data_IF_353358947121
#
_entry.id   IF_353358947121
#
_cell.length_a   1.000
_cell.length_b   1.000
_cell.length_c   1.000
_cell.angle_alpha   90.00
_cell.angle_beta   90.00
_cell.angle_gamma   90.00
#
_symmetry.space_group_name_H-M   'P 1'
#
loop_
_entity.id
_entity.type
_entity.pdbx_description
1 polymer ?
#
# COMPACT_ATOMS: atom_id res chain seq x y z
N UNK A 1 3.94 1.72 -11.52
CA UNK A 1 4.55 2.65 -12.99
C UNK A 1 4.09 2.49 -13.92
N UNK A 2 4.22 1.12 -14.39
CA UNK A 2 4.18 1.28 -16.15
C UNK A 2 2.84 1.13 -16.79
N UNK A 3 2.23 2.15 -16.46
CA UNK A 3 0.91 2.38 -17.12
C UNK A 3 0.49 4.03 -17.04
N UNK A 4 0.83 4.26 -15.86
CA UNK A 4 -0.33 5.67 -15.43
C UNK A 4 1.03 7.04 -15.19
N UNK A 5 2.35 6.44 -15.27
CA UNK A 5 3.36 7.23 -15.59
C UNK A 5 4.14 7.63 -17.21
N UNK A 6 3.97 8.91 -17.70
CA UNK A 6 5.01 9.02 -18.62
C UNK A 6 6.74 7.89 -19.13
N UNK A 7 6.33 7.15 -20.66
CA UNK A 7 8.04 6.35 -19.90
C UNK A 7 9.04 6.83 -20.11
N UNK A 8 9.33 8.05 -20.18
CA UNK A 8 10.97 8.37 -19.48
C UNK A 8 10.65 8.62 -17.99
N UNK A 9 10.06 9.05 -17.31
CA UNK A 9 10.04 8.72 -15.76
C UNK A 9 10.45 7.17 -15.15
N UNK A 10 9.32 6.29 -15.85
CA UNK A 10 9.23 5.26 -15.66
C UNK A 10 11.17 4.22 -15.88
N UNK A 11 11.60 4.74 -16.84
CA UNK A 11 12.54 4.66 -17.51
C UNK A 11 13.84 5.49 -16.16
N UNK A 12 13.46 5.98 -15.64
CA UNK A 12 14.61 6.79 -14.94
C UNK A 12 14.62 6.03 -13.75
N UNK A 13 13.07 5.62 -12.97
CA UNK A 13 12.82 5.20 -11.72
C UNK A 13 13.89 3.96 -11.78
N UNK A 14 13.33 2.90 -13.04
CA UNK A 14 14.44 2.16 -13.18
C UNK A 14 15.49 2.41 -12.96
N UNK A 15 16.45 3.52 -13.68
CA UNK A 15 17.58 3.52 -13.48
C UNK A 15 17.93 3.56 -11.98
N UNK A 16 17.53 4.96 -11.39
CA UNK A 16 17.35 4.83 -9.65
C UNK A 16 17.21 3.92 -9.01
N UNK A 17 16.74 3.13 -9.17
CA UNK A 17 16.20 1.95 -8.10
C UNK A 17 17.63 0.87 -8.47
N UNK A 18 17.93 0.79 -9.61
CA UNK A 18 18.98 -0.39 -9.69
C UNK A 18 20.38 0.36 -8.96
N UNK A 19 20.83 1.60 -9.35
CA UNK A 19 21.76 2.23 -8.57
C UNK A 19 21.71 2.05 -7.46
N UNK A 20 20.62 1.96 -6.57
CA UNK A 20 20.48 2.24 -5.08
C UNK A 20 21.06 0.86 -4.46
N UNK A 21 21.55 -0.35 -5.37
CA UNK A 21 21.78 -1.86 -4.91
C UNK A 21 23.43 -1.45 -4.62
N UNK A 22 23.89 -0.67 -5.10
CA UNK A 22 25.48 -0.60 -4.63
C UNK A 22 25.38 0.54 -3.40
N UNK A 23 25.34 1.51 -2.97
CA UNK A 23 25.49 2.05 -1.73
C UNK A 23 24.74 0.70 -0.58
N UNK A 24 23.46 0.46 -0.56
CA UNK A 24 22.64 -0.86 0.11
C UNK A 24 23.70 -1.43 0.19
N UNK A 25 23.96 -2.51 -0.47
CA UNK A 25 24.98 -3.63 -0.70
C UNK A 25 26.46 -3.29 0.16
N UNK A 26 26.71 -2.03 -0.13
CA UNK A 26 27.98 -1.09 0.53
C UNK A 26 28.24 -1.33 2.28
N UNK A 27 26.58 -1.16 2.35
CA UNK A 27 26.24 -0.88 3.97
C UNK A 27 25.78 -2.23 4.87
N UNK A 28 25.40 -2.95 3.87
CA UNK A 28 25.26 -4.29 4.31
C UNK A 28 26.58 -4.93 4.63
N UNK A 29 27.36 -5.08 3.33
CA UNK A 29 28.99 -5.49 3.44
C UNK A 29 29.55 -4.91 4.70
N UNK A 30 29.39 -3.69 4.70
CA UNK A 30 30.35 -3.05 6.05
C UNK A 30 29.73 -3.44 7.63
N UNK A 31 28.49 -3.62 7.21
CA UNK A 31 28.22 -3.92 8.34
C UNK A 31 28.71 -5.51 9.23
N UNK A 32 28.32 -6.42 8.23
CA UNK A 32 28.62 -7.41 8.33
C UNK A 32 30.09 -8.12 8.40
N UNK A 33 31.08 -7.11 7.74
CA UNK A 33 32.32 -6.72 7.72
C UNK A 33 33.12 -6.28 9.34
N UNK A 34 32.47 -5.43 10.33
CA UNK A 34 32.27 -5.16 11.04
C UNK A 34 32.62 -6.32 12.51
N UNK A 35 31.88 -7.53 12.16
CA UNK A 35 31.90 -8.59 12.65
C UNK A 35 33.00 -9.62 12.34
N UNK A 36 33.72 -9.19 11.59
CA UNK A 36 35.14 -9.75 11.07
C UNK A 36 36.31 -10.25 12.61
N UNK A 37 36.61 -11.40 13.15
CA UNK A 37 37.45 -11.97 13.95
C UNK A 37 36.75 -11.82 15.21
N UNK A 38 35.81 -11.40 15.18
CA UNK A 38 34.41 -11.92 16.15
C UNK A 38 32.62 -12.39 16.04
N UNK A 39 33.12 -13.50 14.91
CA UNK A 39 31.77 -14.13 14.65
C UNK A 39 31.19 -15.20 15.83
N UNK A 40 32.36 -15.48 16.89
CA UNK A 40 32.37 -16.41 18.03
C UNK A 40 31.14 -16.15 18.59
N UNK A 41 31.37 -14.48 18.96
CA UNK A 41 30.10 -13.56 19.91
C UNK A 41 28.78 -13.64 19.29
N UNK A 42 28.53 -13.95 17.94
CA UNK A 42 27.37 -13.64 17.67
C UNK A 42 26.31 -15.07 18.61
N UNK A 43 27.13 -16.14 19.01
CA UNK A 43 26.26 -17.52 19.34
C UNK A 43 25.93 -17.43 20.72
N UNK A 44 26.47 -16.37 21.26
CA UNK A 44 26.47 -15.96 23.10
C UNK A 44 25.29 -14.57 22.90
N UNK A 45 25.61 -13.36 22.26
CA UNK A 45 24.98 -12.57 22.28
C UNK A 45 23.73 -12.34 21.39
N UNK A 46 22.60 -11.98 21.90
CA UNK A 46 21.47 -11.87 21.03
C UNK A 46 20.97 -10.87 20.69
N UNK A 47 21.52 -9.75 21.16
CA UNK A 47 21.75 -8.42 19.82
C UNK A 47 22.49 -8.84 18.70
N UNK A 48 23.78 -9.07 18.78
CA UNK A 48 24.44 -9.62 17.30
C UNK A 48 23.48 -10.51 16.90
N UNK A 49 22.60 -11.33 17.66
CA UNK A 49 21.79 -12.61 16.31
C UNK A 49 20.86 -11.65 15.45
N UNK A 50 20.23 -10.51 16.52
CA UNK A 50 19.60 -9.58 15.25
C UNK A 50 20.04 -8.56 14.87
N UNK A 51 20.92 -8.36 14.99
CA UNK A 51 21.71 -7.35 13.84
C UNK A 51 22.06 -8.02 12.74
N UNK A 52 22.87 -9.63 12.67
CA UNK A 52 23.45 -9.99 11.58
C UNK A 52 21.92 -10.33 10.86
N UNK A 53 21.05 -10.98 11.20
CA UNK A 53 19.83 -11.13 10.43
C UNK A 53 19.04 -10.36 10.15
N UNK A 54 19.05 -8.79 10.46
CA UNK A 54 18.66 -7.56 9.83
C UNK A 54 19.19 -7.15 8.90
N UNK A 55 20.55 -7.36 9.34
CA UNK A 55 21.74 -6.32 7.64
C UNK A 55 21.52 -7.70 7.11
N UNK A 56 21.52 -9.07 7.01
CA UNK A 56 21.47 -9.55 5.82
C UNK A 56 20.10 -9.46 5.16
N UNK A 57 18.79 -9.27 6.18
CA UNK A 57 17.51 -9.17 5.67
C UNK A 57 17.80 -7.66 4.54
N UNK A 58 18.23 -7.08 5.07
CA UNK A 58 18.88 -5.56 4.53
C UNK A 58 18.68 -5.71 2.98
N UNK A 59 19.98 -6.27 3.25
CA UNK A 59 20.44 -6.93 1.65
C UNK A 59 19.60 -7.48 0.42
N UNK A 60 19.02 -7.93 1.11
CA UNK A 60 18.38 -9.03 0.45
C UNK A 60 16.86 -8.11 -0.26
N UNK A 61 16.44 -7.52 0.67
CA UNK A 61 15.25 -6.36 -0.10
C UNK A 61 15.68 -5.46 -0.39
N UNK A 62 16.77 -4.86 -0.42
CA UNK A 62 17.37 -3.42 -1.22
C UNK A 62 17.63 -4.45 -2.66
N UNK A 63 18.18 -5.83 -2.95
CA UNK A 63 18.39 -6.17 -3.93
C UNK A 63 16.90 -6.61 -4.50
N UNK A 64 15.91 -6.91 -4.11
CA UNK A 64 14.66 -7.57 -4.23
C UNK A 64 13.94 -6.21 -5.46
N UNK A 65 14.07 -5.13 -4.41
CA UNK A 65 13.37 -3.87 -4.70
C UNK A 65 14.12 -2.81 -5.77
N UNK A 66 14.87 -2.79 -6.15
CA UNK A 66 15.66 -2.58 -7.71
C UNK A 66 15.08 -3.54 -8.97
N UNK A 67 14.99 -5.09 -8.33
CA UNK A 67 14.95 -5.84 -9.37
C UNK A 67 13.05 -5.73 -9.62
N UNK A 68 12.35 -5.49 -8.55
CA UNK A 68 10.98 -5.35 -8.77
C UNK A 68 10.54 -4.37 -9.56
N UNK A 69 12.00 -3.14 -10.06
CA UNK A 69 11.56 -2.14 -10.65
C UNK A 69 11.91 -2.29 -12.11
N UNK A 70 12.08 -3.70 -12.76
CA UNK A 70 12.33 -4.16 -13.93
C UNK A 70 11.05 -4.23 -14.61
N UNK A 71 10.79 -4.03 -15.70
CA UNK A 71 9.68 -4.26 -16.37
C UNK A 71 9.00 -6.01 -16.36
N UNK A 72 9.55 -6.41 -16.44
CA UNK A 72 9.53 -8.08 -16.77
C UNK A 72 9.62 -8.27 -15.38
N UNK A 73 10.19 -8.14 -14.53
CA UNK A 73 10.14 -8.91 -12.99
C UNK A 73 9.11 -8.29 -12.00
N UNK A 74 8.49 -6.54 -12.46
CA UNK A 74 7.21 -5.97 -12.45
C UNK A 74 6.22 -6.88 -12.68
N UNK A 75 6.57 -7.25 -14.50
CA UNK A 75 4.64 -7.59 -14.86
C UNK A 75 4.59 -9.00 -13.78
N UNK A 76 5.54 -9.77 -13.74
CA UNK A 76 5.45 -10.92 -12.87
C UNK A 76 5.07 -10.87 -11.52
N UNK A 77 5.59 -10.01 -10.56
CA UNK A 77 5.47 -9.79 -9.36
C UNK A 77 4.18 -9.06 -8.63
N UNK A 78 4.18 -7.51 -9.27
CA UNK A 78 3.19 -6.66 -9.31
C UNK A 78 2.09 -6.92 -9.04
N UNK A 79 1.24 -6.68 -7.82
CA UNK A 79 -0.39 -7.36 -7.69
C UNK A 79 -0.20 -8.63 -6.69
N UNK A 80 0.88 -9.06 -7.04
CA UNK A 80 0.81 -10.68 -6.33
C UNK A 80 1.25 -10.58 -5.24
N UNK A 81 1.21 -11.85 -4.37
CA UNK A 81 1.83 -11.63 -2.63
C UNK A 81 3.30 -11.81 -2.79
N UNK A 82 4.04 -11.65 -4.03
CA UNK A 82 5.34 -11.65 -4.13
C UNK A 82 5.78 -10.61 -3.16
N UNK A 83 4.71 -9.14 -3.66
CA UNK A 83 5.00 -7.81 -2.92
C UNK A 83 4.57 -8.23 -1.65
N UNK A 84 3.99 -9.22 -0.74
CA UNK A 84 3.88 -8.69 0.55
C UNK A 84 5.18 -9.65 1.13
N UNK A 85 5.74 -10.28 0.75
CA UNK A 85 6.69 -11.34 1.07
C UNK A 85 7.84 -10.36 0.78
N UNK A 86 8.16 -9.02 -0.16
CA UNK A 86 9.07 -8.58 0.15
C UNK A 86 9.04 -7.24 1.05
N UNK A 87 7.70 -7.17 1.50
CA UNK A 87 7.83 -5.95 2.33
C UNK A 87 7.42 -6.29 3.80
N UNK A 88 7.31 -7.66 3.93
CA UNK A 88 7.41 -8.82 5.15
C UNK A 88 9.00 -8.47 5.70
N UNK A 89 9.66 -9.05 4.68
CA UNK A 89 10.84 -9.29 4.51
C UNK A 89 11.77 -7.86 5.61
N UNK A 90 11.68 -6.71 4.51
CA UNK A 90 12.04 -5.50 5.60
C UNK A 90 11.40 -5.05 6.41
N UNK A 91 9.82 -5.26 6.64
CA UNK A 91 9.56 -4.89 7.84
C UNK A 91 9.66 -5.67 9.49
N UNK A 92 9.81 -6.71 8.89
CA UNK A 92 9.91 -7.83 10.06
C UNK A 92 11.31 -8.72 10.66
N UNK A 93 12.15 -8.73 9.01
CA UNK A 93 13.39 -9.12 9.37
C UNK A 93 14.83 -8.01 9.60
N UNK A 94 14.34 -7.13 8.35
CA UNK A 94 14.83 -5.77 8.60
C UNK A 94 14.84 -5.02 9.74
N UNK A 95 13.97 -4.10 9.42
CA UNK A 95 13.49 -2.97 10.68
C UNK A 95 12.97 -3.53 11.80
N UNK A 96 12.56 -4.75 12.20
CA UNK A 96 11.92 -5.35 13.34
C UNK A 96 13.30 -6.02 14.01
N UNK A 97 14.36 -6.49 13.43
CA UNK A 97 15.58 -7.34 13.93
C UNK A 97 16.33 -6.55 14.42
N UNK A 98 16.22 -5.35 13.65
CA UNK A 98 16.64 -4.09 14.09
C UNK A 98 16.71 -3.14 15.04
N UNK A 99 15.08 -3.20 15.41
CA UNK A 99 14.88 -2.58 16.59
C UNK A 99 15.07 -3.24 17.86
N UNK A 100 14.42 -4.92 17.57
CA UNK A 100 15.20 -5.29 18.66
C UNK A 100 15.59 -5.13 19.68
N UNK A 101 17.16 -5.75 18.43
CA UNK A 101 18.05 -5.61 18.54
C UNK A 101 18.71 -4.32 19.56
N UNK A 102 17.97 -3.33 19.03
CA UNK A 102 18.54 -2.04 19.74
C UNK A 102 18.07 -1.93 20.97
N UNK A 103 16.73 -2.32 21.24
CA UNK A 103 15.88 -2.56 22.37
C UNK A 103 16.50 -3.16 23.76
N UNK A 104 17.02 -4.15 22.92
CA UNK A 104 18.01 -4.92 23.67
C UNK A 104 19.30 -4.42 24.00
N UNK A 105 20.07 -3.77 23.48
CA UNK A 105 21.37 -2.85 23.78
C UNK A 105 20.93 -1.91 24.54
N UNK A 106 19.91 -1.29 24.62
CA UNK A 106 19.44 0.49 25.08
C UNK A 106 19.21 0.14 25.98
N UNK A 107 18.20 -0.51 26.09
CA UNK A 107 17.39 -1.10 27.74
C UNK A 107 17.99 -0.82 28.96
N UNK A 108 19.24 -1.96 28.77
CA UNK A 108 20.28 -2.09 30.33
C UNK A 108 20.73 -1.29 30.53
N UNK A 109 21.06 0.02 29.55
CA UNK A 109 22.09 1.12 29.15
C UNK A 109 21.30 2.37 30.31
N UNK A 110 20.20 2.14 29.43
CA UNK A 110 19.40 3.59 30.32
C UNK A 110 19.11 3.50 31.17
N UNK A 111 18.69 1.71 31.95
CA UNK A 111 18.35 1.36 33.33
C UNK A 111 19.40 1.00 34.07
N UNK A 112 20.60 1.71 34.03
CA UNK A 112 21.69 0.96 34.66
C UNK A 112 21.74 -0.27 35.24
N UNK A 113 21.66 -1.28 34.54
CA UNK A 113 21.12 -2.75 34.68
C UNK A 113 21.81 -3.59 33.41
N UNK A 114 21.44 -4.80 34.20
CA UNK A 114 21.93 -5.96 33.26
C UNK A 114 20.52 -6.72 32.58
N UNK A 115 20.60 -7.08 31.43
CA UNK A 115 19.27 -8.14 31.00
C UNK A 115 18.56 -8.77 31.96
N UNK A 116 17.56 -8.90 31.91
CA UNK A 116 16.84 -9.98 32.94
C UNK A 116 17.15 -11.37 32.76
N UNK A 117 16.86 -11.41 31.30
CA UNK A 117 17.21 -12.69 30.97
C UNK A 117 17.90 -12.93 29.41
N UNK A 118 18.58 -13.32 28.81
CA UNK A 118 19.61 -13.98 27.95
C UNK A 118 18.63 -14.97 27.67
N UNK A 119 18.43 -16.00 28.00
CA UNK A 119 17.67 -16.87 27.82
C UNK A 119 16.65 -16.53 27.03
N UNK A 120 15.63 -15.96 27.49
CA UNK A 120 14.42 -14.92 26.83
C UNK A 120 14.39 -13.89 25.79
N UNK A 121 15.47 -13.29 25.58
CA UNK A 121 16.01 -12.86 24.56
C UNK A 121 16.74 -14.24 23.27
N UNK A 122 17.16 -14.90 23.42
CA UNK A 122 17.09 -16.11 22.69
C UNK A 122 15.62 -16.72 22.25
N UNK A 123 14.78 -16.86 23.27
CA UNK A 123 13.55 -17.30 22.45
C UNK A 123 12.94 -16.64 21.50
N UNK A 124 13.05 -15.10 22.26
CA UNK A 124 12.47 -14.16 21.57
C UNK A 124 13.15 -14.34 19.93
N UNK A 125 14.46 -14.18 19.67
CA UNK A 125 15.09 -14.18 18.58
C UNK A 125 14.14 -15.02 17.84
N UNK A 126 14.63 -16.67 18.20
CA UNK A 126 14.19 -17.51 17.48
C UNK A 126 12.85 -17.86 16.46
N UNK A 127 11.88 -17.39 17.75
CA UNK A 127 10.74 -17.30 17.53
C UNK A 127 10.00 -16.39 16.69
N UNK A 128 10.95 -15.40 16.28
CA UNK A 128 10.64 -14.08 15.74
C UNK A 128 11.14 -14.10 14.76
N UNK A 129 12.55 -14.73 14.37
CA UNK A 129 13.40 -14.90 12.68
C UNK A 129 12.27 -16.13 12.25
N UNK A 130 12.10 -17.61 13.43
CA UNK A 130 11.36 -18.61 12.12
C UNK A 130 9.87 -18.29 11.74
N UNK A 131 9.10 -16.92 12.70
CA UNK A 131 7.57 -16.58 12.58
C UNK A 131 7.58 -15.93 11.66
N UNK A 132 8.61 -15.30 10.80
CA UNK A 132 9.14 -14.15 10.10
C UNK A 132 9.30 -15.14 8.76
N UNK A 133 10.44 -16.10 8.57
CA UNK A 133 10.40 -16.95 7.21
C UNK A 133 9.25 -17.66 7.08
N UNK A 134 8.59 -18.12 8.06
CA UNK A 134 7.02 -18.88 8.04
C UNK A 134 6.08 -17.93 7.32
N UNK A 135 6.75 -16.63 7.46
CA UNK A 135 5.71 -15.75 6.69
C UNK A 135 6.23 -15.70 5.69
N UNK A 136 7.58 -15.44 5.02
CA UNK A 136 7.63 -14.91 4.11
C UNK A 136 7.79 -15.26 3.10
N UNK A 137 8.39 -16.53 3.18
CA UNK A 137 8.64 -17.88 2.50
C UNK A 137 7.46 -18.17 1.70
N UNK A 138 5.98 -18.30 2.69
CA UNK A 138 4.90 -18.71 1.77
C UNK A 138 4.28 -17.46 0.75
N UNK A 139 4.83 -16.36 1.41
CA UNK A 139 4.42 -15.45 0.46
C UNK A 139 4.69 -15.34 -1.08
N UNK A 140 6.08 -15.35 -0.66
CA UNK A 140 7.02 -15.78 -2.39
C UNK A 140 6.26 -16.55 -3.08
N UNK A 141 6.01 -17.29 -2.55
CA UNK A 141 5.48 -19.05 -3.21
C UNK A 141 4.63 -18.73 -3.61
N UNK A 142 3.12 -18.34 -2.87
CA UNK A 142 1.86 -17.60 -3.70
C UNK A 142 1.78 -16.79 -4.19
N UNK A 143 3.06 -15.51 -4.17
CA UNK A 143 3.00 -14.94 -5.64
C UNK A 143 3.21 -15.46 -6.28
N UNK A 144 4.30 -16.71 -6.45
CA UNK A 144 4.64 -16.70 -8.04
C UNK A 144 3.35 -17.31 -8.42
N UNK A 145 3.47 -18.50 -7.68
CA UNK A 145 1.91 -19.12 -7.94
C UNK A 145 0.90 -18.61 -8.68
N UNK A 146 0.62 -17.50 -8.06
CA UNK A 146 -0.80 -16.42 -8.51
C UNK A 146 -0.15 -15.88 -10.00
N UNK A 147 1.15 -15.41 -9.88
CA UNK A 147 1.25 -14.82 -11.09
C UNK A 147 1.57 -15.90 -12.31
N UNK A 148 1.72 -16.81 -12.30
CA UNK A 148 1.69 -18.40 -13.11
C UNK A 148 0.42 -17.97 -13.49
N UNK A 149 -0.65 -18.65 -12.31
CA UNK A 149 -1.94 -18.75 -12.49
C UNK A 149 -2.92 -17.12 -13.88
N UNK A 150 -2.55 -16.31 -13.68
CA UNK A 150 -3.31 -15.55 -14.08
C UNK A 150 -2.77 -15.00 -15.44
N UNK A 151 -1.48 -15.59 -15.45
CA UNK A 151 -1.02 -15.02 -17.16
C UNK A 151 -1.01 -16.63 -17.89
N UNK A 152 -1.44 -17.50 -17.57
CA UNK A 152 -1.64 -18.81 -18.00
C UNK A 152 -2.60 -19.07 -19.19
N UNK A 153 -2.25 -19.57 -20.41
CA UNK A 153 -3.21 -19.46 -21.58
C UNK A 153 -3.60 -20.68 -22.13
N UNK A 154 -4.83 -21.46 -22.63
CA UNK A 154 -4.72 -22.79 -23.22
C UNK A 154 -4.11 -22.25 -24.62
N UNK A 155 -4.11 -24.25 -25.29
CA UNK A 155 -3.45 -24.07 -26.48
C UNK A 155 -4.42 -23.07 -27.59
N UNK A 156 -5.48 -22.55 -27.13
CA UNK A 156 -6.55 -22.12 -28.24
C UNK A 156 -6.61 -20.44 -27.49
N UNK A 157 -5.82 -20.10 -26.53
CA UNK A 157 -5.41 -18.74 -26.50
C UNK A 157 -6.05 -18.38 -25.76
N UNK A 158 -7.42 -18.75 -25.07
CA UNK A 158 -8.24 -18.27 -23.87
C UNK A 158 -6.82 -18.62 -22.12
N UNK A 159 -7.93 -17.82 -21.00
CA UNK A 159 -7.49 -17.41 -19.75
C UNK A 159 -7.19 -19.15 -19.53
N UNK A 160 -6.52 -19.41 -18.97
CA UNK A 160 -6.24 -21.07 -18.61
C UNK A 160 -7.24 -21.05 -17.07
N UNK A 161 -6.93 -19.90 -16.40
CA UNK A 161 -8.17 -20.24 -14.96
C UNK A 161 -8.37 -18.63 -15.35
N UNK A 162 -9.50 -18.44 -15.75
CA UNK A 162 -10.60 -17.42 -15.93
C UNK A 162 -11.32 -16.72 -14.55
N UNK A 163 -11.93 -17.68 -13.92
CA UNK A 163 -12.10 -17.22 -12.14
C UNK A 163 -11.19 -16.75 -11.49
N UNK A 164 -11.21 -16.04 -10.85
CA UNK A 164 -9.80 -15.17 -9.49
C UNK A 164 -9.96 -16.14 -8.42
N UNK A 165 -11.36 -17.27 -8.19
CA UNK A 165 -11.12 -17.54 -6.85
C UNK A 165 -10.46 -19.00 -7.22
N UNK A 166 -9.69 -19.41 -8.54
CA UNK A 166 -9.46 -20.84 -8.45
C UNK A 166 -7.57 -20.11 -8.25
N UNK A 167 -8.04 -19.36 -8.51
CA UNK A 167 -6.19 -18.91 -7.53
C UNK A 167 -5.66 -18.59 -6.07
N UNK A 168 -7.36 -17.92 -5.83
CA UNK A 168 -7.10 -17.63 -4.19
C UNK A 168 -7.56 -18.91 -3.68
N UNK A 169 -7.98 -19.99 -3.79
CA UNK A 169 -8.28 -21.21 -3.18
C UNK A 169 -7.24 -22.03 -3.24
N UNK A 170 -6.21 -21.83 -4.78
CA UNK A 170 -4.76 -22.90 -4.72
C UNK A 170 -3.75 -21.96 -3.57
N UNK A 171 -3.94 -21.15 -3.23
CA UNK A 171 -3.06 -20.43 -2.33
C UNK A 171 -3.15 -20.31 -0.32
N UNK A 172 -4.31 -20.96 -0.44
CA UNK A 172 -4.69 -20.89 1.01
C UNK A 172 -3.67 -21.70 1.97
N UNK A 173 -3.04 -22.76 1.39
CA UNK A 173 -2.15 -23.69 3.00
C UNK A 173 -1.40 -22.16 2.55
N UNK A 174 -0.48 -21.67 1.78
CA UNK A 174 0.15 -20.75 2.16
C UNK A 174 -0.33 -18.93 2.93
N UNK A 175 -1.40 -19.53 2.78
CA UNK A 175 -2.28 -18.15 3.54
C UNK A 175 -1.82 -18.70 5.59
N UNK A 176 -2.15 -19.83 5.32
CA UNK A 176 -2.35 -20.91 6.74
C UNK A 176 -0.53 -21.09 7.65
N UNK A 177 -0.01 -21.41 6.22
CA UNK A 177 1.51 -21.27 7.23
C UNK A 177 2.30 -19.16 7.35
N UNK A 178 1.23 -18.80 6.63
CA UNK A 178 1.74 -17.20 6.84
C UNK A 178 1.29 -16.92 8.26
N UNK A 179 -0.06 -17.36 8.21
CA UNK A 179 -0.77 -17.07 9.71
C UNK A 179 -0.02 -17.91 10.89
N UNK A 180 0.47 -19.32 10.69
CA UNK A 180 1.57 -19.60 11.77
C UNK A 180 2.40 -19.13 12.02
N UNK A 181 3.22 -18.40 11.06
CA UNK A 181 4.62 -17.63 11.32
C UNK A 181 4.42 -16.02 12.10
N UNK A 182 3.38 -15.37 11.41
CA UNK A 182 2.67 -14.72 11.98
C UNK A 182 2.48 -14.66 14.04
N UNK A 183 1.65 -15.62 13.85
CA UNK A 183 1.27 -16.50 15.12
C UNK A 183 2.15 -16.14 16.46
N UNK A 184 3.88 -16.99 15.88
CA UNK A 184 5.12 -17.40 16.05
C UNK A 184 5.80 -16.00 16.49
N UNK A 185 6.02 -15.00 15.35
CA UNK A 185 6.32 -14.03 15.51
C UNK A 185 6.11 -13.01 16.98
N UNK A 186 4.66 -12.77 16.97
CA UNK A 186 3.63 -12.23 17.80
C UNK A 186 4.50 -12.48 19.14
N UNK A 187 4.58 -14.33 19.62
CA UNK A 187 4.78 -14.64 20.73
C UNK A 187 6.11 -14.62 20.87
N UNK A 188 7.03 -14.54 19.95
CA UNK A 188 8.08 -13.85 20.32
C UNK A 188 8.11 -12.62 21.15
N UNK A 189 7.75 -11.61 19.93
CA UNK A 189 7.41 -10.32 20.37
C UNK A 189 6.89 -10.01 22.12
N UNK A 190 6.04 -10.91 22.68
CA UNK A 190 5.45 -10.71 23.97
C UNK A 190 6.58 -11.35 25.28
N UNK A 191 7.45 -12.60 24.54
CA UNK A 191 8.39 -13.15 25.27
C UNK A 191 9.73 -11.56 25.20
N UNK A 192 9.40 -10.99 24.32
CA UNK A 192 10.39 -9.53 24.23
C UNK A 192 9.86 -8.51 25.25
N UNK A 193 9.05 -8.26 25.03
CA UNK A 193 8.37 -7.28 25.84
C UNK A 193 8.22 -7.62 27.38
N UNK A 194 8.18 -8.78 27.67
CA UNK A 194 8.39 -9.42 29.22
C UNK A 194 9.82 -8.92 29.53
N UNK A 195 10.63 -9.00 28.89
CA UNK A 195 12.06 -9.31 29.30
C UNK A 195 12.88 -7.95 29.59
N UNK A 196 12.55 -7.21 28.24
CA UNK A 196 12.22 -5.56 28.42
C UNK A 196 12.13 -4.56 29.74
N UNK A 197 10.52 -5.42 29.46
CA UNK A 197 9.87 -4.71 30.71
C UNK A 197 10.28 -5.10 32.34
N UNK A 198 10.93 -6.59 32.79
CA UNK A 198 11.54 -6.81 33.84
C UNK A 198 12.74 -6.22 33.80
N UNK A 199 13.65 -5.65 33.05
CA UNK A 199 15.29 -5.06 33.00
C UNK A 199 14.70 -3.60 33.29
N UNK A 200 13.88 -3.16 33.02
CA UNK A 200 13.52 -1.75 32.88
C UNK A 200 13.34 -1.79 34.38
N UNK A 201 12.53 -3.05 35.13
CA UNK A 201 11.79 -2.34 36.64
C UNK A 201 12.93 -3.08 37.43
N UNK A 202 14.20 -3.75 36.75
CA UNK A 202 15.27 -3.78 38.01
C UNK A 202 16.12 -2.75 38.14
N UNK A 203 15.78 -2.05 37.16
CA UNK A 203 17.22 -0.83 37.49
C UNK A 203 16.72 0.49 37.50
N UNK A 204 17.20 1.37 37.67
CA UNK A 204 17.09 3.24 37.81
C UNK A 204 16.85 3.67 36.66
N UNK A 205 15.74 4.59 36.20
CA UNK A 205 16.30 5.27 34.80
C UNK A 205 17.40 6.59 35.24
N UNK A 206 18.22 6.06 34.10
CA UNK A 206 19.82 6.92 34.04
C UNK A 206 19.16 8.71 34.48
N UNK A 207 19.87 9.31 35.00
CA UNK A 207 19.22 10.80 35.73
C UNK A 207 20.02 11.80 34.38
N UNK A 208 19.40 12.26 34.23
CA UNK A 208 19.76 13.45 33.17
C UNK A 208 21.30 14.42 33.24
N UNK A 209 21.94 13.75 32.84
CA UNK A 209 23.33 14.58 33.21
C UNK A 209 23.75 15.56 32.05
N UNK A 210 24.39 16.59 31.83
CA UNK A 210 24.70 17.67 30.80
C UNK A 210 25.57 16.68 30.18
N UNK A 211 25.22 16.34 28.85
CA UNK A 211 26.32 15.97 28.09
C UNK A 211 27.84 16.56 27.49
N UNK A 212 28.45 16.44 28.35
CA UNK A 212 30.08 17.39 27.79
C UNK A 212 30.46 16.21 26.61
N UNK A 213 30.11 17.20 25.48
CA UNK A 213 30.90 17.08 24.19
C UNK A 213 32.25 17.98 24.00
N UNK A 214 33.01 17.02 23.71
CA UNK A 214 34.41 17.73 23.82
C UNK A 214 34.50 18.83 22.83
N UNK A 215 35.42 19.87 22.95
CA UNK A 215 35.19 21.29 21.98
C UNK A 215 35.70 20.78 20.38
N UNK A 216 34.64 21.34 19.98
CA UNK A 216 34.56 21.12 18.04
C UNK A 216 36.20 21.48 18.07
N UNK A 217 36.85 20.53 17.64
CA UNK A 217 38.55 20.51 17.22
C UNK A 217 37.77 20.80 15.24
N UNK A 218 38.60 22.48 15.30
CA UNK A 218 38.56 22.75 14.35
C UNK A 218 39.71 21.76 12.64
N UNK A 219 38.95 21.16 12.13
CA UNK A 219 39.50 20.09 11.35
C UNK A 219 40.92 20.74 10.78
N UNK A 220 41.85 20.95 11.26
CA UNK A 220 43.19 20.99 9.93
C UNK A 220 43.15 20.22 9.15
N UNK A 221 42.81 20.38 7.32
CA UNK A 221 42.93 19.40 6.53
C UNK A 221 44.19 19.19 6.66
N UNK A 222 44.52 17.88 6.01
CA UNK A 222 45.84 17.18 5.82
C UNK A 222 45.96 17.51 4.44
N UNK A 223 47.02 17.81 3.86
CA UNK A 223 46.86 18.27 2.82
C UNK A 223 47.00 16.78 1.44
N UNK A 224 46.99 15.80 2.32
CA UNK A 224 46.74 14.63 1.43
C UNK A 224 45.67 13.73 1.56
N UNK A 225 44.42 14.69 2.15
CA UNK A 225 43.34 14.59 2.21
C UNK A 225 42.82 14.09 1.25
N UNK A 226 41.57 13.23 0.92
CA UNK A 226 41.14 12.97 -0.30
C UNK A 226 40.17 13.99 -0.65
N UNK A 227 39.71 14.62 -1.65
CA UNK A 227 38.04 15.64 -1.44
C UNK A 227 36.71 15.25 -1.07
N UNK A 228 36.40 13.58 -0.80
CA UNK A 228 35.63 13.70 -0.28
C UNK A 228 35.87 13.90 1.61
N UNK A 229 36.60 12.68 1.99
CA UNK A 229 36.92 13.36 3.24
C UNK A 229 36.76 14.74 3.48
N UNK A 230 37.45 15.82 2.75
CA UNK A 230 37.74 17.12 3.56
C UNK A 230 36.37 17.86 3.27
N UNK A 231 34.77 17.33 2.43
CA UNK A 231 33.91 17.55 2.67
C UNK A 231 33.29 17.37 3.78
N UNK A 232 33.15 15.51 3.52
CA UNK A 232 32.53 15.17 5.30
C UNK A 232 33.10 15.88 6.74
N UNK A 233 34.34 16.19 6.78
CA UNK A 233 34.80 16.79 7.85
C UNK A 233 34.36 18.19 7.77
N UNK A 234 33.68 18.75 6.69
CA UNK A 234 32.69 20.22 6.95
C UNK A 234 31.48 19.77 7.27
N UNK A 235 30.75 19.70 8.18
CA UNK A 235 29.27 18.94 8.28
C UNK A 235 28.54 20.36 7.12
N UNK A 236 28.10 22.01 7.69
CA UNK A 236 27.89 22.60 7.17
C UNK A 236 27.88 22.80 5.13
N UNK A 237 29.18 22.37 4.96
CA UNK A 237 28.92 21.86 3.34
C UNK A 237 28.52 20.92 2.95
N UNK A 238 28.69 20.29 3.78
CA UNK A 238 28.17 18.35 3.14
C UNK A 238 26.29 18.86 2.85
N UNK A 239 26.18 19.43 3.91
CA UNK A 239 24.66 19.25 4.58
C UNK A 239 24.51 20.19 2.62
N UNK A 240 24.58 21.53 2.84
CA UNK A 240 24.35 22.01 2.16
C UNK A 240 24.47 21.60 0.68
N UNK A 241 25.50 21.00 -0.02
CA UNK A 241 25.72 20.37 -1.30
C UNK A 241 25.26 19.24 -1.62
N UNK A 242 24.76 18.60 -0.32
CA UNK A 242 23.32 17.04 -0.13
C UNK A 242 22.11 18.07 -0.35
N UNK A 243 21.55 18.86 -0.18
CA UNK A 243 20.55 19.68 0.36
C UNK A 243 20.45 19.64 -1.59
N UNK A 244 21.34 20.81 -2.13
CA UNK A 244 21.57 21.23 -3.50
C UNK A 244 21.27 19.70 -4.03
N UNK A 245 21.99 18.59 -4.47
CA UNK A 245 21.83 17.67 -4.70
C UNK A 245 20.58 17.26 -4.90
N UNK A 246 19.68 16.83 -3.15
CA UNK A 246 18.11 16.62 -4.05
C UNK A 246 17.30 16.55 -4.16
N UNK A 247 17.62 18.41 -4.25
CA UNK A 247 16.78 19.62 -4.88
C UNK A 247 16.59 19.64 -6.45
N UNK A 248 18.02 19.23 -6.95
CA UNK A 248 18.50 19.12 -8.51
C UNK A 248 17.48 17.57 -8.71
N UNK A 249 17.98 17.02 -7.83
CA UNK A 249 17.18 15.27 -8.67
C UNK A 249 15.57 15.59 -8.62
N UNK A 250 14.93 16.31 -7.74
CA UNK A 250 13.93 16.47 -7.11
C UNK A 250 13.18 17.43 -8.53
N UNK A 251 13.72 18.53 -8.42
CA UNK A 251 13.81 19.92 -9.94
C UNK A 251 12.96 18.89 -11.65
N UNK A 252 14.56 17.75 -11.62
CA UNK A 252 14.81 17.11 -12.39
C UNK A 252 13.44 16.19 -13.28
N UNK A 253 12.81 15.62 -11.95
CA UNK A 253 11.50 14.70 -12.13
C UNK A 253 10.33 16.05 -12.11
N UNK A 254 10.24 16.85 -10.84
CA UNK A 254 8.99 17.46 -10.84
C UNK A 254 8.41 18.57 -11.80
N UNK A 255 9.72 19.25 -11.83
CA UNK A 255 9.48 20.34 -13.26
C UNK A 255 8.81 19.56 -14.86
N UNK A 256 9.21 18.71 -15.61
CA UNK A 256 8.88 18.26 -16.33
C UNK A 256 7.37 18.28 -16.25
N UNK A 257 6.81 17.52 -15.62
CA UNK A 257 5.74 16.92 -15.12
C UNK A 257 4.82 18.11 -14.74
N UNK A 258 5.10 19.14 -13.63
CA UNK A 258 4.00 20.30 -13.67
C UNK A 258 4.14 21.64 -14.81
N UNK A 259 5.32 21.60 -15.66
CA UNK A 259 5.18 22.69 -17.15
C UNK A 259 4.70 22.02 -18.41
N UNK A 260 4.73 20.87 -18.43
CA UNK A 260 4.24 20.23 -19.79
C UNK A 260 2.72 19.48 -19.46
N UNK A 261 1.99 19.95 -19.70
CA UNK A 261 0.83 19.77 -19.93
C UNK A 261 0.35 17.84 -20.43
N UNK A 262 0.94 17.83 -21.90
CA UNK A 262 1.30 16.55 -22.23
C UNK A 262 1.16 15.90 -21.22
N UNK A 263 2.20 15.43 -20.15
CA UNK A 263 3.18 15.01 -19.34
C UNK A 263 1.76 14.47 -18.02
N UNK A 264 0.56 15.55 -18.09
CA UNK A 264 -0.55 15.00 -17.42
C UNK A 264 -1.45 14.67 -18.14
N UNK A 265 -2.07 13.75 -18.70
CA UNK A 265 -2.85 13.40 -19.79
C UNK A 265 -4.19 13.29 -18.86
N UNK A 266 -5.18 14.43 -19.93
CA UNK A 266 -6.53 13.73 -19.37
C UNK A 266 -7.73 13.23 -20.33
N UNK A 267 -8.99 12.78 -20.12
CA UNK A 267 -9.71 12.65 -20.70
C UNK A 267 -11.22 13.41 -20.16
N UNK A 268 -11.51 13.93 -21.54
CA UNK A 268 -12.55 14.54 -21.59
C UNK A 268 -13.99 13.90 -20.94
N UNK A 269 -14.00 13.16 -20.97
CA UNK A 269 -15.06 11.96 -20.05
C UNK A 269 -15.25 11.75 -18.88
N UNK A 270 -13.86 11.86 -18.77
CA UNK A 270 -13.88 11.71 -16.90
C UNK A 270 -13.94 13.22 -16.52
N UNK A 271 -15.45 12.68 -15.13
CA UNK A 271 -15.75 13.98 -14.42
C UNK A 271 -15.16 13.62 -13.22
N UNK A 272 -15.40 14.73 -12.57
CA UNK A 272 -15.21 14.24 -10.81
C UNK A 272 -15.96 13.42 -10.52
N UNK A 273 -16.04 13.32 -8.96
CA UNK A 273 -17.04 11.94 -8.40
C UNK A 273 -18.09 13.41 -8.07
N UNK A 274 -19.26 12.76 -7.73
CA UNK A 274 -20.24 13.56 -7.03
C UNK A 274 -20.09 13.57 -5.44
N UNK A 275 -20.81 13.98 -4.85
CA UNK A 275 -20.69 14.03 -3.12
C UNK A 275 -21.09 12.44 -2.51
N UNK A 276 -22.19 11.39 -2.95
CA UNK A 276 -22.19 10.53 -2.76
C UNK A 276 -20.94 9.44 -3.22
N UNK A 277 -20.93 9.73 -4.46
CA UNK A 277 -19.57 8.95 -4.79
C UNK A 277 -18.26 9.32 -4.13
N UNK A 278 -17.76 10.50 -3.54
CA UNK A 278 -16.75 10.49 -2.62
C UNK A 278 -17.29 10.36 -1.10
N UNK A 279 -17.92 10.30 -0.37
CA UNK A 279 -18.27 9.44 0.15
C UNK A 279 -18.33 8.16 0.59
N UNK A 280 -18.75 7.33 -0.80
CA UNK A 280 -18.32 6.21 -1.04
C UNK A 280 -16.83 5.74 -1.21
N UNK A 281 -16.16 6.22 -1.81
CA UNK A 281 -14.52 6.39 -1.97
C UNK A 281 -14.04 6.09 -0.29
N UNK A 282 -14.27 7.08 0.14
CA UNK A 282 -13.79 7.69 1.57
C UNK A 282 -14.15 6.53 2.66
N UNK A 283 -15.40 5.64 2.53
CA UNK A 283 -15.87 4.59 2.98
C UNK A 283 -14.71 3.25 2.68
N UNK A 284 -14.13 3.31 1.38
CA UNK A 284 -13.84 2.14 0.16
C UNK A 284 -12.47 2.00 1.15
N UNK A 285 -11.56 3.39 1.60
CA UNK A 285 -10.58 3.77 1.89
C UNK A 285 -10.22 3.38 3.65
N UNK A 286 -11.30 3.89 4.12
CA UNK A 286 -11.65 3.73 5.83
C UNK A 286 -11.56 2.02 5.41
N UNK A 287 -12.91 1.25 4.90
CA UNK A 287 -12.93 0.11 5.29
C UNK A 287 -11.50 -0.84 5.12
N UNK A 288 -10.64 -0.51 4.23
CA UNK A 288 -9.13 -0.75 3.56
C UNK A 288 -9.56 -1.95 2.62
N UNK A 289 -10.56 -1.86 1.52
CA UNK A 289 -10.79 -2.38 0.20
C UNK A 289 -9.66 -2.16 -0.59
N UNK A 290 -9.29 -1.08 -0.25
CA UNK A 290 -7.92 -1.03 -1.69
C UNK A 290 -6.79 -1.88 -0.93
N UNK A 291 -6.36 -2.51 0.04
CA UNK A 291 -5.84 -3.11 0.82
C UNK A 291 -5.68 -4.48 0.08
N UNK A 292 -6.84 -4.93 -0.72
CA UNK A 292 -7.34 -6.47 -1.40
C UNK A 292 -7.52 -6.15 -2.27
N UNK A 293 -7.96 -5.17 -2.94
CA UNK A 293 -8.45 -5.34 -4.39
C UNK A 293 -7.36 -3.90 -5.00
N UNK A 294 -7.47 -3.56 -6.40
CA UNK A 294 -6.14 -2.93 -7.01
C UNK A 294 -7.61 -2.43 -7.55
N UNK A 295 -6.69 -0.70 -7.96
CA UNK A 295 -7.25 -0.27 -9.26
C UNK A 295 -6.72 -0.04 -10.56
N UNK A 296 -6.58 -0.80 -10.91
CA UNK A 296 -5.55 -0.63 -12.19
C UNK A 296 -5.32 -1.53 -12.80
N UNK A 297 -5.49 -1.71 -14.17
CA UNK A 297 -5.60 -2.76 -14.94
C UNK A 297 -4.57 -2.46 -15.88
N UNK A 298 -3.17 -3.82 -16.08
CA UNK A 298 -1.99 -3.05 -16.84
C UNK A 298 -2.36 -3.59 -18.00
N UNK A 299 -1.39 -2.88 -19.05
CA UNK A 299 -1.61 -3.54 -20.53
C UNK A 299 -1.27 -4.87 -21.27
N UNK A 300 -1.71 -5.87 -20.01
CA UNK A 300 -1.21 -7.01 -20.70
C UNK A 300 -2.25 -8.00 -21.11
N UNK A 301 -2.89 -8.27 -21.83
CA UNK A 301 -3.13 -9.66 -22.76
C UNK A 301 -4.26 -10.50 -21.50
N UNK A 302 -3.23 -10.68 -20.78
CA UNK A 302 -3.91 -11.68 -19.39
C UNK A 302 -4.90 -10.91 -18.18
N UNK A 303 -4.76 -9.50 -18.65
CA UNK A 303 -5.49 -8.77 -17.29
C UNK A 303 -6.52 -8.13 -17.93
N UNK A 304 -6.56 -7.83 -19.22
CA UNK A 304 -7.31 -7.18 -20.43
C UNK A 304 -8.80 -7.64 -20.57
N UNK A 305 -8.08 -8.88 -20.81
CA UNK A 305 -9.49 -10.20 -21.12
C UNK A 305 -9.74 -10.64 -19.68
N UNK A 306 -9.11 -10.83 -18.72
CA UNK A 306 -9.79 -10.54 -17.25
C UNK A 306 -10.89 -9.75 -16.75
N UNK A 307 -10.46 -8.42 -16.66
CA UNK A 307 -11.04 -7.11 -16.68
C UNK A 307 -11.36 -6.42 -17.01
N UNK A 308 -11.26 -6.48 -18.61
CA UNK A 308 -11.51 -5.37 -19.29
C UNK A 308 -10.57 -4.44 -20.12
N UNK A 309 -10.84 -3.20 -20.48
CA UNK A 309 -9.96 -2.74 -20.97
C UNK A 309 -8.72 -1.64 -19.94
N UNK A 310 -7.44 -1.79 -20.64
CA UNK A 310 -6.05 -1.32 -19.53
C UNK A 310 -6.38 -0.13 -19.03
N UNK A 311 -6.08 0.66 -17.44
CA UNK A 311 -6.44 1.84 -17.20
C UNK A 311 -5.65 2.95 -17.60
N UNK A 312 -6.35 3.50 -17.93
CA UNK A 312 -5.33 5.07 -18.75
C UNK A 312 -4.63 6.33 -17.50
N UNK A 313 -4.25 6.64 -17.46
CA UNK A 313 -3.81 7.82 -16.78
C UNK A 313 -4.60 8.65 -16.69
N UNK A 314 -5.03 9.54 -17.41
CA UNK A 314 -6.18 10.30 -17.43
C UNK A 314 -7.22 10.29 -16.85
N UNK A 315 -7.52 8.63 -16.46
CA UNK A 315 -9.02 8.61 -15.30
C UNK A 315 -8.88 8.54 -14.15
N UNK A 316 -7.70 8.73 -13.68
CA UNK A 316 -6.90 8.57 -12.38
C UNK A 316 -7.27 10.80 -12.10
N UNK A 317 -7.15 11.60 -12.68
CA UNK A 317 -6.88 12.84 -12.61
C UNK A 317 -7.64 13.63 -11.37
N UNK A 318 -8.38 13.05 -11.33
CA UNK A 318 -8.88 13.60 -9.86
C UNK A 318 -9.06 12.96 -8.60
N UNK A 319 -8.22 11.48 -8.76
CA UNK A 319 -8.33 10.84 -7.47
C UNK A 319 -7.26 11.61 -6.75
N UNK A 320 -7.46 11.44 -5.50
CA UNK A 320 -7.04 12.36 -4.22
C UNK A 320 -6.80 11.41 -2.97
N UNK A 321 -6.40 10.42 -2.50
CA UNK A 321 -4.76 9.69 -3.39
C UNK A 321 -4.99 8.73 -4.51
N UNK A 322 -4.72 8.23 -5.77
CA UNK A 322 -4.53 7.26 -6.06
C UNK A 322 -5.18 5.74 -5.42
N UNK A 323 -6.03 5.13 -5.58
CA UNK A 323 -6.30 3.98 -5.28
C UNK A 323 -5.33 3.13 -6.02
N UNK A 324 -5.06 2.69 -6.56
CA UNK A 324 -3.88 1.48 -7.81
C UNK A 324 -3.81 0.24 -6.73
N UNK A 325 -3.83 0.52 -5.18
CA UNK A 325 -3.40 -1.09 -4.76
C UNK A 325 -2.05 -1.29 -4.77
N UNK A 326 -1.48 -2.45 -3.97
CA UNK A 326 -0.23 -3.14 -4.25
C UNK A 326 -0.30 -4.37 -4.67
N UNK A 327 -1.48 -4.95 -4.09
CA UNK A 327 -1.82 -6.45 -4.51
C UNK A 327 -3.35 -6.96 -4.62
N UNK A 328 -3.64 -7.78 -4.77
CA UNK A 328 -4.83 -8.62 -5.61
C UNK A 328 -5.11 -10.10 -4.54
N UNK A 329 -5.38 -9.55 -3.70
CA UNK A 329 -5.89 -10.57 -2.20
C UNK A 329 -7.66 -10.98 -3.46
N UNK A 330 -8.32 -9.82 -3.43
CA UNK A 330 -9.46 -10.01 -4.49
C UNK A 330 -8.70 -9.32 -5.83
N UNK A 331 -9.88 -9.58 -6.87
CA UNK A 331 -10.02 -8.74 -8.32
C UNK A 331 -9.60 -7.76 -8.00
N UNK A 332 -9.61 -7.10 -9.36
CA UNK A 332 -9.30 -5.74 -10.02
C UNK A 332 -10.67 -5.06 -9.95
N UNK A 333 -10.88 -3.56 -9.19
CA UNK A 333 -12.20 -3.82 -9.22
C UNK A 333 -12.43 -2.09 -10.19
N UNK A 334 -11.22 -1.94 -11.04
CA UNK A 334 -10.89 -0.28 -11.88
C UNK A 334 -12.48 -0.34 -13.12
N UNK A 335 -12.50 -1.54 -13.32
CA UNK A 335 -14.22 -1.79 -14.09
C UNK A 335 -15.28 -2.69 -13.95
N UNK A 336 -15.23 -2.40 -12.14
CA UNK A 336 -16.45 -3.18 -11.79
C UNK A 336 -18.00 -2.32 -12.25
N UNK A 337 -18.04 -0.85 -12.37
CA UNK A 337 -18.96 -0.32 -12.47
C UNK A 337 -19.91 -0.30 -13.66
N UNK A 338 -21.17 -0.89 -13.56
CA UNK A 338 -22.04 -1.12 -14.47
C UNK A 338 -21.84 -3.03 -14.52
N UNK A 339 -21.61 -3.58 -14.10
CA UNK A 339 -21.16 -5.35 -14.16
C UNK A 339 -21.71 -5.73 -13.38
N UNK A 340 -22.23 -5.51 -12.38
CA UNK A 340 -23.04 -6.03 -11.12
C UNK A 340 -24.04 -5.04 -11.03
N UNK A 341 -25.59 -5.48 -10.81
CA UNK A 341 -26.34 -4.99 -10.09
C UNK A 341 -26.02 -4.66 -8.63
N UNK A 342 -26.86 -3.33 -8.37
CA UNK A 342 -26.87 -2.35 -6.83
C UNK A 342 -27.33 -4.04 -6.11
N UNK A 343 -28.08 -4.74 -6.29
CA UNK A 343 -28.35 -5.60 -5.40
C UNK A 343 -27.49 -6.93 -5.04
N UNK A 344 -26.77 -7.06 -6.14
CA UNK A 344 -25.40 -8.21 -5.64
C UNK A 344 -24.25 -7.21 -5.21
N UNK A 345 -23.94 -5.99 -5.30
CA UNK A 345 -23.40 -4.90 -4.48
C UNK A 345 -23.63 -5.24 -3.19
N UNK A 346 -24.51 -4.99 -2.68
CA UNK A 346 -25.56 -4.87 -1.36
C UNK A 346 -25.06 -6.20 -0.50
N UNK A 347 -25.49 -7.57 -1.61
CA UNK A 347 -25.30 -8.77 -0.80
C UNK A 347 -24.12 -9.30 -0.86
N UNK A 348 -23.02 -8.92 -1.64
CA UNK A 348 -21.53 -9.37 -1.54
C UNK A 348 -21.16 -8.48 -0.45
N UNK A 349 -21.35 -7.27 -0.06
CA UNK A 349 -20.91 -6.51 0.87
C UNK A 349 -21.50 -7.11 2.41
N UNK A 350 -22.63 -7.61 2.77
CA UNK A 350 -23.55 -8.69 3.61
C UNK A 350 -23.14 -10.09 3.75
N UNK A 351 -22.71 -10.55 3.23
CA UNK A 351 -21.84 -12.18 2.41
C UNK A 351 -21.80 -12.09 1.67
N UNK A 352 -20.13 -12.21 1.24
CA UNK A 352 -19.41 -12.23 -0.26
C UNK A 352 -19.64 -13.77 -0.69
N UNK A 353 -19.89 -14.84 0.15
CA UNK A 353 -19.86 -16.13 -0.17
C UNK A 353 -21.14 -16.53 -0.55
N UNK A 354 -22.40 -15.56 -0.59
CA UNK A 354 -23.25 -16.01 -0.90
C UNK A 354 -23.54 -15.45 -2.52
N UNK A 355 -22.50 -14.60 -2.92
CA UNK A 355 -22.46 -14.27 -4.04
C UNK A 355 -20.94 -14.61 -4.66
N UNK A 356 -20.04 -15.19 -4.30
CA UNK A 356 -19.25 -15.50 -5.08
C UNK A 356 -18.70 -17.11 -3.99
N UNK A 357 -19.36 -18.09 -4.10
CA UNK A 357 -18.79 -19.33 -3.54
C UNK A 357 -17.10 -19.97 -3.12
N UNK A 358 -16.68 -19.56 -1.97
CA UNK A 358 -15.12 -20.01 -1.67
C UNK A 358 -14.58 -18.23 -1.67
N UNK A 359 -14.98 -17.25 -1.71
CA UNK A 359 -14.63 -16.27 -1.49
C UNK A 359 -13.87 -16.03 0.20
N UNK A 360 -12.78 -15.42 0.11
CA UNK A 360 -11.88 -14.96 1.58
C UNK A 360 -12.25 -14.10 2.21
N UNK A 361 -12.76 -13.26 1.12
CA UNK A 361 -13.18 -11.63 1.32
C UNK A 361 -14.29 -11.91 2.78
N UNK A 362 -14.15 -10.74 3.94
CA UNK A 362 -14.75 -10.93 4.71
C UNK A 362 -16.20 -10.34 4.93
N UNK A 363 -17.05 -10.33 5.51
CA UNK A 363 -18.15 -9.70 5.48
C UNK A 363 -18.57 -8.53 5.94
N UNK A 364 -19.03 -7.51 5.45
CA UNK A 364 -19.19 -5.88 6.05
C UNK A 364 -20.80 -5.39 6.38
N UNK A 365 -21.25 -6.36 7.49
CA UNK A 365 -22.77 -6.30 7.69
C UNK A 365 -22.75 -4.44 8.31
N UNK A 366 -21.97 -4.08 8.86
CA UNK A 366 -22.28 -2.72 9.63
C UNK A 366 -22.19 -1.92 8.55
N UNK A 367 -22.00 -2.20 7.24
CA UNK A 367 -22.02 -1.07 6.06
C UNK A 367 -23.44 -0.38 5.61
N UNK A 368 -24.36 -1.89 6.48
CA UNK A 368 -25.95 -1.77 6.21
C UNK A 368 -26.16 -1.13 7.13
N UNK A 369 -25.61 -1.27 8.57
CA UNK A 369 -26.75 -0.28 9.63
C UNK A 369 -26.08 1.13 10.44
N UNK A 370 -24.71 1.26 9.89
CA UNK A 370 -24.24 2.73 10.12
C UNK A 370 -24.94 3.70 9.08
N UNK A 371 -24.72 4.45 9.11
CA UNK A 371 -25.27 5.68 8.65
C UNK A 371 -24.14 6.50 8.14
N UNK A 372 -23.87 7.05 6.81
CA UNK A 372 -22.89 8.09 6.22
C UNK A 372 -22.59 9.32 6.58
N UNK A 373 -21.35 10.23 6.88
CA UNK A 373 -21.25 11.54 7.07
C UNK A 373 -22.12 12.42 5.93
N UNK A 374 -22.93 12.96 6.22
CA UNK A 374 -23.55 13.75 5.05
C UNK A 374 -23.10 15.46 5.67
N UNK A 375 -22.62 15.76 7.12
CA UNK A 375 -22.39 16.60 7.30
C UNK A 375 -21.42 17.72 7.08
N UNK A 376 -19.85 16.47 6.82
CA UNK A 376 -18.95 16.99 6.35
C UNK A 376 -18.90 17.21 5.07
N UNK A 377 -19.67 16.76 3.90
CA UNK A 377 -19.66 16.57 2.84
C UNK A 377 -19.05 18.17 2.01
N UNK A 378 -19.74 19.52 2.44
CA UNK A 378 -19.52 20.53 1.82
C UNK A 378 -17.63 21.06 1.89
N UNK A 379 -17.44 20.46 2.98
CA UNK A 379 -16.26 20.73 3.65
C UNK A 379 -15.12 19.78 3.16
N UNK A 380 -15.32 18.71 2.23
CA UNK A 380 -15.01 17.69 1.88
C UNK A 380 -14.49 17.82 0.17
N UNK A 381 -15.78 18.66 0.03
CA UNK A 381 -15.97 18.89 -1.49
C UNK A 381 -14.60 20.32 -2.01
N UNK A 382 -14.93 21.26 -1.19
CA UNK A 382 -13.85 22.34 -0.99
C UNK A 382 -12.67 22.27 -0.46
N UNK A 383 -11.88 21.13 -0.11
CA UNK A 383 -10.38 20.40 0.21
C UNK A 383 -9.94 19.68 -1.04
N UNK A 384 -11.15 19.19 -2.18
CA UNK A 384 -10.88 18.56 -3.48
C UNK A 384 -10.76 19.39 -4.30
N UNK A 385 -11.65 20.59 -4.14
CA UNK A 385 -11.27 21.89 -5.44
C UNK A 385 -10.16 22.47 -4.77
N UNK A 386 -9.76 22.80 -3.67
CA UNK A 386 -8.13 23.41 -2.95
C UNK A 386 -6.99 22.13 -3.85
N UNK A 387 -7.26 21.23 -4.22
CA UNK A 387 -6.48 20.43 -5.12
C UNK A 387 -6.25 20.35 -6.36
N UNK A 388 -7.15 20.98 -6.80
CA UNK A 388 -7.71 20.92 -8.53
C UNK A 388 -8.95 20.31 -9.19
N UNK A 389 -9.16 20.06 -8.38
CA UNK A 389 -10.77 18.82 -8.44
C UNK A 389 -11.62 20.29 -9.23
N UNK A 390 -12.31 20.34 -10.61
CA UNK A 390 -13.26 21.26 -11.03
C UNK A 390 -14.28 21.27 -10.70
N UNK A 391 -14.72 21.24 -9.42
CA UNK A 391 -15.92 21.38 -9.01
C UNK A 391 -15.76 23.02 -9.19
N UNK A 392 -17.63 23.25 -9.56
CA UNK A 392 -18.21 24.35 -9.41
C UNK A 392 -18.23 25.18 -8.17
N UNK A 393 -17.77 26.07 -8.09
CA UNK A 393 -17.60 27.16 -6.81
C UNK A 393 -19.09 26.88 -5.28
N UNK A 394 -19.72 26.58 -6.38
CA UNK A 394 -21.26 26.66 -5.72
C UNK A 394 -21.47 25.29 -5.23
N UNK A 395 -20.78 24.64 -5.87
CA UNK A 395 -21.20 22.92 -5.77
C UNK A 395 -21.54 22.31 -3.75
N UNK A 396 -20.09 22.86 -3.21
CA UNK A 396 -20.48 22.54 -1.74
C UNK A 396 -21.97 22.92 -1.12
N UNK A 397 -22.35 23.96 -1.66
CA UNK A 397 -23.71 24.46 -1.03
C UNK A 397 -25.21 23.32 -1.05
N UNK A 398 -24.56 22.67 -2.25
CA UNK A 398 -25.99 21.96 -3.28
C UNK A 398 -25.18 20.04 -2.84
N UNK A 399 -24.07 19.94 -2.28
CA UNK A 399 -23.59 18.69 -2.39
C UNK A 399 -24.25 17.61 -1.79
N UNK A 400 -24.94 18.55 -0.22
CA UNK A 400 -25.55 17.42 0.76
C UNK A 400 -26.68 17.07 -0.03
N UNK A 401 -27.58 17.70 -0.67
CA UNK A 401 -28.87 18.24 -1.65
C UNK A 401 -28.46 16.87 -3.52
N UNK A 402 -28.05 17.07 -3.55
CA UNK A 402 -27.19 15.94 -4.74
C UNK A 402 -26.62 14.73 -3.98
N UNK A 403 -26.26 14.18 -2.63
CA UNK A 403 -25.80 12.84 -2.43
C UNK A 403 -27.03 12.74 -1.72
N UNK A 404 -28.16 13.24 -0.77
CA UNK A 404 -29.43 12.32 -0.81
C UNK A 404 -30.16 12.37 -2.25
N UNK A 405 -29.87 13.04 -2.95
CA UNK A 405 -31.10 12.84 -4.30
C UNK A 405 -30.99 11.57 -5.39
N UNK A 406 -29.42 11.40 -4.92
CA UNK A 406 -28.43 9.95 -5.25
C UNK A 406 -28.82 8.82 -4.89
N UNK A 407 -28.57 8.89 -3.38
CA UNK A 407 -28.82 7.91 -2.58
C UNK A 407 -30.15 7.56 -2.50
N UNK A 408 -31.51 8.11 -2.43
CA UNK A 408 -32.61 7.71 -3.11
C UNK A 408 -32.70 6.83 -4.07
N UNK A 409 -32.33 7.14 -5.15
CA UNK A 409 -32.38 6.60 -6.31
C UNK A 409 -32.53 5.44 -6.69
N UNK A 410 -31.01 5.31 -5.88
CA UNK A 410 -30.51 3.70 -5.46
C UNK A 410 -31.32 2.67 -4.22
N UNK A 411 -31.33 3.23 -3.61
CA UNK A 411 -32.12 2.92 -2.91
C UNK A 411 -33.94 2.23 -3.18
N UNK A 412 -34.16 3.34 -3.75
CA UNK A 412 -35.43 3.35 -5.12
C UNK A 412 -35.66 1.89 -5.24
N UNK A 413 -34.63 1.78 -6.58
CA UNK A 413 -34.03 0.55 -7.33
C UNK A 413 -33.81 -0.71 -6.71
N UNK A 414 -33.41 -0.15 -5.16
CA UNK A 414 -33.15 -1.57 -4.42
C UNK A 414 -34.45 -2.06 -4.58
N UNK A 415 -35.49 -1.24 -3.58
CA UNK A 415 -36.56 -1.82 -3.28
C UNK A 415 -37.53 -2.04 -4.55
N UNK A 416 -37.59 -1.82 -5.24
CA UNK A 416 -38.14 -1.84 -6.76
C UNK A 416 -37.96 -3.81 -6.93
N UNK A 417 -36.68 -3.72 -6.62
CA UNK A 417 -36.23 -5.16 -6.87
C UNK A 417 -36.45 -6.08 -5.49
N UNK A 418 -37.07 -5.51 -4.37
CA UNK A 418 -37.07 -6.68 -3.56
C UNK A 418 -35.70 -6.31 -2.54
N UNK A 419 -34.68 -5.42 -2.29
CA UNK A 419 -33.70 -5.81 -1.47
C UNK A 419 -33.67 -4.77 -0.37
N UNK A 420 -35.09 -3.97 -0.30
CA UNK A 420 -35.10 -2.90 0.89
C UNK A 420 -34.89 -3.52 2.06
N UNK A 421 -34.94 -4.74 2.39
CA UNK A 421 -34.84 -5.51 3.30
C UNK A 421 -33.37 -6.69 3.51
N UNK A 422 -32.57 -6.83 4.40
CA UNK A 422 -31.70 -8.12 4.48
C UNK A 422 -31.46 -8.62 5.84
N UNK A 423 -32.17 -9.31 5.57
CA UNK A 423 -31.93 -10.94 7.34
C UNK A 423 -32.04 -9.43 8.25
N UNK A 424 -33.57 -8.75 7.78
CA UNK A 424 -34.41 -8.03 8.80
C UNK A 424 -33.49 -6.93 9.23
N UNK A 425 -32.53 -6.43 8.32
CA UNK A 425 -31.88 -5.00 8.23
C UNK A 425 -32.44 -4.80 7.28
N UNK A 426 -33.48 -3.10 7.43
CA UNK A 426 -34.22 -2.37 6.75
C UNK A 426 -32.73 -1.42 6.00
N UNK A 427 -33.10 -1.17 4.41
CA UNK A 427 -31.60 -0.41 3.92
C UNK A 427 -32.16 1.02 3.58
N UNK A 428 -31.71 1.89 4.36
CA UNK A 428 -32.60 3.21 3.88
C UNK A 428 -31.28 4.18 2.95
N UNK A 429 -31.67 5.18 2.70
CA UNK A 429 -31.20 5.72 1.55
C UNK A 429 -29.51 6.92 2.93
N UNK A 430 -29.43 6.72 3.98
CA UNK A 430 -28.78 7.14 4.50
C UNK A 430 -27.41 5.77 5.04
N UNK A 431 -27.28 4.71 4.60
CA UNK A 431 -26.51 3.88 4.95
C UNK A 431 -25.21 3.89 4.23
N UNK A 432 -24.72 3.45 4.84
CA UNK A 432 -23.24 3.75 4.35
C UNK A 432 -22.50 2.75 2.85
N UNK A 433 -23.39 1.92 2.93
CA UNK A 433 -22.88 0.61 1.55
C UNK A 433 -24.49 1.74 0.29
N UNK A 434 -24.73 2.49 0.99
CA UNK A 434 -25.66 3.34 -0.56
C UNK A 434 -24.47 4.02 -0.77
N UNK A 435 -23.49 4.63 -0.16
CA UNK A 435 -22.43 5.46 -0.43
C UNK A 435 -21.36 4.53 -1.24
N UNK A 436 -21.09 3.58 -0.51
CA UNK A 436 -19.99 2.65 -1.03
C UNK A 436 -20.63 1.82 -2.99
N UNK A 437 -22.15 1.68 -3.24
CA UNK A 437 -22.37 1.30 -4.14
C UNK A 437 -22.42 2.11 -5.38
N UNK A 438 -22.79 3.64 -4.90
CA UNK A 438 -22.58 4.32 -5.77
C UNK A 438 -21.02 4.45 -6.15
N UNK A 439 -20.09 4.69 -5.58
CA UNK A 439 -18.54 4.75 -6.15
C UNK A 439 -18.27 3.42 -6.80
N UNK A 440 -18.80 2.42 -6.11
CA UNK A 440 -18.14 0.93 -7.33
C UNK A 440 -18.78 1.18 -8.45
N UNK A 441 -20.54 1.25 -8.62
CA UNK A 441 -21.06 1.97 -10.06
C UNK A 441 -20.38 2.53 -10.67
N UNK A 442 -19.58 3.41 -10.04
CA UNK A 442 -18.86 4.59 -10.92
C UNK A 442 -17.35 4.46 -11.62
N UNK A 443 -16.91 3.38 -11.23
CA UNK A 443 -15.75 2.75 -11.23
C UNK A 443 -15.07 2.67 -12.77
N UNK A 444 -14.47 3.02 -13.81
CA UNK A 444 -14.49 2.89 -14.95
C UNK A 444 -15.37 3.12 -16.11
N UNK A 445 -16.64 3.53 -15.64
CA UNK A 445 -17.79 4.04 -16.54
C UNK A 445 -17.21 5.43 -16.99
N UNK A 446 -16.50 6.29 -16.94
CA UNK A 446 -16.07 7.29 -17.70
C UNK A 446 -15.03 7.43 -19.11
N UNK A 447 -14.94 5.90 -19.58
CA UNK A 447 -14.28 5.84 -21.25
C UNK A 447 -15.25 5.27 -21.87
N UNK A 448 -16.74 4.82 -21.03
CA UNK A 448 -17.49 3.35 -21.52
C UNK A 448 -18.04 4.03 -22.37
N UNK A 449 -18.48 5.47 -22.81
CA UNK A 449 -19.39 6.28 -23.17
C UNK A 449 -20.45 6.68 -24.38
N UNK A 450 -19.58 5.66 -25.46
CA UNK A 450 -19.70 5.91 -26.68
C UNK A 450 -20.52 4.44 -27.16
N UNK A 451 -19.86 3.73 -26.30
CA UNK A 451 -20.49 2.00 -26.45
C UNK A 451 -21.30 0.92 -26.02
N UNK A 452 -22.20 1.83 -24.93
CA UNK A 452 -22.55 1.40 -23.83
C UNK A 452 -23.51 0.04 -25.21
N UNK A 453 -23.76 -1.12 -25.06
CA UNK A 453 -24.38 -2.16 -25.91
C UNK A 453 -26.12 -1.95 -24.89
N UNK A 454 -26.09 -1.77 -24.11
CA UNK A 454 -27.73 -1.55 -23.36
C UNK A 454 -28.08 0.10 -23.02
N UNK A 455 -28.06 1.09 -23.65
CA UNK A 455 -28.30 2.08 -23.95
C UNK A 455 -29.17 2.88 -22.89
N UNK A 456 -28.59 2.41 -21.72
CA UNK A 456 -29.10 2.94 -20.28
C UNK A 456 -27.85 3.47 -19.29
N UNK A 457 -27.50 4.39 -19.35
CA UNK A 457 -26.54 4.83 -18.67
C UNK A 457 -26.55 4.89 -16.76
N UNK A 458 -26.10 3.87 -16.18
CA UNK A 458 -26.28 3.78 -14.57
C UNK A 458 -27.02 5.55 -14.13
N UNK A 459 -27.30 5.48 -13.31
CA UNK A 459 -28.39 6.58 -13.05
C UNK A 459 -27.04 7.72 -12.46
N UNK A 460 -25.64 7.49 -12.31
CA UNK A 460 -24.91 8.43 -11.97
C UNK A 460 -24.35 9.02 -13.02
N UNK A 461 -24.60 9.26 -14.39
CA UNK A 461 -24.07 10.08 -15.38
C UNK A 461 -24.92 10.79 -15.78
N UNK A 462 -26.10 11.06 -15.07
CA UNK A 462 -26.90 12.20 -15.23
C UNK A 462 -26.88 13.45 -13.82
N UNK A 463 -25.18 13.87 -14.14
CA UNK A 463 -24.27 15.53 -13.35
C UNK A 463 -25.98 15.74 -13.53
N UNK A 464 -26.03 16.56 -12.60
CA UNK A 464 -26.74 18.24 -12.30
C UNK A 464 -25.79 19.18 -13.17
N UNK A 465 -26.05 20.11 -13.97
CA UNK A 465 -25.33 21.03 -14.42
C UNK A 465 -24.42 21.66 -13.91
N UNK A 466 -25.18 21.93 -12.13
CA UNK A 466 -24.65 22.23 -10.82
C UNK A 466 -23.12 21.91 -10.41
N UNK A 467 -22.54 20.96 -11.02
CA UNK A 467 -21.24 20.07 -10.62
C UNK A 467 -19.93 20.59 -11.91
N UNK A 468 -20.52 21.15 -12.77
CA UNK A 468 -19.53 21.34 -13.96
C UNK A 468 -19.40 23.12 -13.93
N UNK A 469 -18.56 23.78 -13.71
CA UNK A 469 -18.65 25.25 -14.56
C UNK A 469 -17.49 25.03 -15.76
N UNK A 470 -18.41 25.13 -16.95
CA UNK A 470 -17.56 24.80 -18.14
C UNK A 470 -16.71 26.18 -18.36
N UNK A 471 -15.16 25.98 -18.13
CA UNK A 471 -14.47 26.80 -18.76
C UNK A 471 -14.24 27.47 -20.60
#
# INVERSE_FOLDING_TARGET
LYTALPGWAQTLGVVFSLMLIAPSWGGMLNGLLTLRGAWDKVREDPVLKFMVVAVTAYGMVTFEGPMLSIANVNAIAHYSDYIIGHVHNGALLWNGGLAFGMLYFITPRIYETKLFSTKLANIHFWFATMGAIFYVIPMYWGGITQSLMWKEFTDQGFLAYPNFLETVVQIIPMYALRAFGGTLFIIGALFGVYNLYKTAKSGSLLKAEEAQAPALQKHAGDENESWHRRLEGRPLKFTLLTVVAILIGGIVEYMPTALIDSNIPTIESVQPYTALEVEGRDIYIAEGCNNCHSQMIRPFRSETERYGEYSKAGEFVYDHPFLWGSKRTGPDLHRIGGKYPDSWHLRHMYDPNSTSPGSIMPAYPWLLTQDMDMESMPNRIEALSTVGVPYSPRYPEYAVGDMKAQAERITQGLRENGFDIIEGIEITSEKKVIALIAYLQRLGTDISGENDPFGELPSSKKLSPVIMEKK
#
